data_IF_918453116071
#
_entry.id   IF_918453116071
#
_cell.length_a   1.000
_cell.length_b   1.000
_cell.length_c   1.000
_cell.angle_alpha   90.00
_cell.angle_beta   90.00
_cell.angle_gamma   90.00
#
_symmetry.space_group_name_H-M   'P 1'
#
loop_
_entity.id
_entity.type
_entity.pdbx_description
1 polymer ?
#
# COMPACT_ATOMS: atom_id res chain seq x y z
N UNK A 1 -10.11 -27.41 3.63
CA UNK A 1 -9.71 -26.44 3.00
C UNK A 1 -9.57 -25.59 4.28
N UNK A 2 -8.09 -24.82 4.71
CA UNK A 2 -8.07 -23.88 5.71
C UNK A 2 -8.56 -22.71 5.21
N UNK A 3 -9.06 -21.75 5.90
CA UNK A 3 -9.30 -20.34 5.55
C UNK A 3 -8.67 -19.36 6.49
N UNK A 4 -7.93 -20.26 7.73
CA UNK A 4 -7.47 -19.43 8.71
C UNK A 4 -6.17 -18.69 8.25
N UNK A 5 -6.00 -17.54 8.73
CA UNK A 5 -5.18 -16.60 8.46
C UNK A 5 -3.56 -17.20 9.19
N UNK A 6 -1.86 -17.47 8.25
CA UNK A 6 -0.99 -17.81 8.88
C UNK A 6 -0.02 -16.66 9.95
N UNK A 7 0.72 -16.91 11.03
CA UNK A 7 0.99 -15.49 12.03
C UNK A 7 1.37 -14.53 11.22
N UNK A 8 2.11 -14.79 10.14
CA UNK A 8 2.89 -13.78 9.32
C UNK A 8 1.72 -12.47 8.93
N UNK A 9 0.46 -13.18 8.44
CA UNK A 9 -0.68 -12.29 7.87
C UNK A 9 -1.88 -12.05 9.06
N UNK A 10 -1.84 -12.21 10.07
CA UNK A 10 -2.27 -12.08 11.26
C UNK A 10 -1.44 -11.05 12.23
N UNK A 11 0.04 -10.97 12.27
CA UNK A 11 1.03 -9.36 12.14
C UNK A 11 0.63 -8.04 11.37
N UNK A 12 0.73 -8.98 10.36
CA UNK A 12 0.45 -7.72 9.43
C UNK A 12 -0.75 -7.08 9.36
N UNK A 13 -2.27 -7.95 9.61
CA UNK A 13 -3.47 -7.22 9.83
C UNK A 13 -2.88 -6.23 11.43
N UNK A 14 -2.29 -6.99 12.61
CA UNK A 14 -2.42 -6.31 13.73
C UNK A 14 -1.40 -5.28 13.71
N UNK A 15 -0.34 -4.81 12.64
CA UNK A 15 0.03 -3.54 12.54
C UNK A 15 -0.50 -2.77 12.11
N UNK A 16 -1.19 -2.94 10.68
CA UNK A 16 -2.08 -1.84 10.20
C UNK A 16 -3.40 -1.51 10.90
N UNK A 17 -3.94 -2.48 11.66
CA UNK A 17 -5.18 -2.15 12.95
C UNK A 17 -4.25 -0.73 13.43
N UNK A 18 -3.10 -1.09 14.23
CA UNK A 18 -3.00 -0.56 15.64
C UNK A 18 -2.36 1.10 14.49
N UNK A 19 -2.03 0.58 13.58
CA UNK A 19 -1.78 2.55 12.76
C UNK A 19 -2.70 3.04 12.58
N UNK A 20 -3.98 2.13 12.34
CA UNK A 20 -5.79 2.89 12.04
C UNK A 20 -6.13 3.50 12.79
N UNK A 21 -5.64 2.95 13.81
CA UNK A 21 -6.34 3.32 15.51
C UNK A 21 -5.55 3.94 15.84
N UNK A 22 -4.65 4.22 16.29
CA UNK A 22 -3.78 5.38 17.05
C UNK A 22 -3.21 6.19 15.85
N UNK A 23 -2.98 6.13 14.80
CA UNK A 23 -2.72 7.16 13.63
C UNK A 23 -3.59 8.15 12.92
N UNK A 24 -4.47 7.03 12.84
CA UNK A 24 -5.42 7.71 12.05
C UNK A 24 -7.01 7.80 12.56
N UNK A 25 -6.69 7.99 13.82
CA UNK A 25 -8.45 8.44 14.06
C UNK A 25 -9.35 9.79 13.82
N UNK A 26 -10.43 9.60 13.63
CA UNK A 26 -11.14 10.49 13.39
C UNK A 26 -10.64 11.76 13.00
N UNK A 27 -10.05 12.52 14.55
CA UNK A 27 -9.96 14.06 14.06
C UNK A 27 -9.29 14.41 13.11
N UNK A 28 -8.25 13.67 12.62
CA UNK A 28 -7.28 13.57 11.84
C UNK A 28 -7.42 13.48 10.56
N UNK A 29 -8.64 12.29 10.69
CA UNK A 29 -9.33 11.95 9.05
C UNK A 29 -10.21 12.87 8.77
N UNK A 30 -10.95 13.60 9.81
CA UNK A 30 -11.66 14.76 9.26
C UNK A 30 -11.16 15.87 9.03
N UNK A 31 -9.82 16.55 9.54
CA UNK A 31 -9.10 17.68 9.60
C UNK A 31 -8.55 17.32 7.88
N UNK A 32 -8.29 15.92 7.69
CA UNK A 32 -7.60 15.81 6.12
C UNK A 32 -8.62 15.76 5.35
N UNK A 33 -9.89 15.11 5.49
CA UNK A 33 -11.32 15.15 4.43
C UNK A 33 -11.19 16.90 4.07
N UNK A 34 -11.38 17.82 5.14
CA UNK A 34 -11.58 19.28 4.95
C UNK A 34 -10.27 19.85 3.99
N UNK A 35 -9.36 19.69 4.39
CA UNK A 35 -7.89 19.81 3.59
C UNK A 35 -7.76 19.55 1.87
N UNK A 36 -9.13 18.92 1.30
CA UNK A 36 -8.97 18.06 0.28
C UNK A 36 -8.47 16.51 0.17
N UNK A 37 -8.26 15.62 1.66
CA UNK A 37 -8.51 14.46 1.22
C UNK A 37 -7.26 13.52 1.62
N UNK A 38 -6.37 13.63 0.31
CA UNK A 38 -5.21 12.77 0.02
C UNK A 38 -3.97 13.87 0.92
N UNK A 39 -2.80 13.32 1.91
CA UNK A 39 -1.41 14.10 1.99
C UNK A 39 -0.75 13.20 1.67
N UNK A 40 0.81 13.29 1.30
CA UNK A 40 2.04 12.70 0.93
C UNK A 40 2.10 11.95 2.07
N UNK A 41 2.28 12.76 3.62
CA UNK A 41 2.62 11.77 4.60
C UNK A 41 1.85 11.27 5.09
N UNK A 42 0.47 11.01 5.04
CA UNK A 42 -0.42 9.43 5.06
C UNK A 42 0.31 8.37 3.76
N UNK A 43 0.85 8.56 3.15
CA UNK A 43 1.46 7.54 2.09
C UNK A 43 2.62 7.42 2.42
N UNK A 44 3.57 7.90 2.69
CA UNK A 44 4.84 8.16 3.65
C UNK A 44 4.97 7.07 4.63
N UNK A 45 3.84 7.16 5.74
CA UNK A 45 3.20 6.56 6.86
C UNK A 45 3.41 5.08 6.60
N UNK A 46 2.62 4.79 5.86
CA UNK A 46 2.06 3.47 5.18
C UNK A 46 3.73 2.50 4.69
N UNK A 47 4.18 4.03 3.72
CA UNK A 47 5.53 2.79 3.30
C UNK A 47 6.71 2.75 4.31
N UNK A 48 6.70 3.71 5.78
CA UNK A 48 7.18 3.14 6.87
C UNK A 48 6.86 1.81 7.25
N UNK A 49 5.98 1.37 7.32
CA UNK A 49 5.18 0.43 7.74
C UNK A 49 5.91 -0.85 6.53
N UNK A 50 6.52 -0.56 5.42
CA UNK A 50 6.43 -1.46 4.45
C UNK A 50 5.38 -1.82 3.13
N UNK A 51 4.60 -1.33 3.42
CA UNK A 51 3.35 -1.61 2.67
C UNK A 51 3.75 -0.76 1.53
N UNK A 52 4.22 0.01 1.25
CA UNK A 52 4.32 0.84 -0.47
C UNK A 52 5.13 -0.39 -1.02
N UNK A 53 6.06 -1.20 -0.54
CA UNK A 53 6.48 -2.50 -0.93
C UNK A 53 5.45 -4.04 -1.16
N UNK A 54 4.42 -3.85 -1.03
CA UNK A 54 4.02 -5.06 -0.34
C UNK A 54 4.10 -5.92 -1.52
N UNK A 55 3.78 -5.55 -2.84
CA UNK A 55 3.25 -6.49 -4.14
C UNK A 55 4.65 -6.23 -4.55
N UNK A 56 5.93 -5.49 -4.57
CA UNK A 56 6.93 -5.32 -4.90
C UNK A 56 7.75 -6.86 -4.86
N UNK A 57 8.44 -7.29 -5.87
CA UNK A 57 9.26 -8.60 -6.11
C UNK A 57 10.54 -8.24 -4.67
N UNK A 58 10.75 -9.48 -4.07
CA UNK A 58 11.83 -9.27 -3.01
C UNK A 58 13.16 -8.53 -3.67
N UNK A 59 13.48 -8.86 -4.96
CA UNK A 59 14.39 -8.29 -5.83
C UNK A 59 14.74 -7.64 -6.00
N UNK A 60 13.47 -6.60 -6.15
CA UNK A 60 13.48 -5.31 -6.02
C UNK A 60 12.79 -4.22 -4.43
N UNK A 61 13.29 -5.28 -3.83
CA UNK A 61 13.38 -4.24 -2.14
C UNK A 61 11.94 -4.25 -1.73
N UNK A 62 10.79 -5.06 -2.26
CA UNK A 62 9.61 -5.25 -1.42
C UNK A 62 9.73 -6.54 -0.88
N UNK A 63 8.66 -6.58 -0.73
CA UNK A 63 7.85 -8.20 0.42
C UNK A 63 7.55 -9.12 -0.88
N UNK A 64 7.37 -8.95 -1.95
CA UNK A 64 6.61 -10.18 -2.68
C UNK A 64 5.17 -10.85 -2.54
N UNK A 65 4.92 -9.95 -1.26
CA UNK A 65 3.46 -10.53 -0.95
C UNK A 65 2.56 -10.59 -2.00
N UNK A 66 0.78 -11.34 -1.57
CA UNK A 66 0.70 -11.80 -2.89
C UNK A 66 -1.21 -10.99 -2.64
N UNK A 67 -2.46 -12.24 -2.91
CA UNK A 67 -3.67 -11.37 -3.24
C UNK A 67 -4.23 -11.40 -1.99
N UNK A 68 -3.46 -12.05 -0.81
CA UNK A 68 -4.43 -12.36 0.41
C UNK A 68 -3.58 -11.23 1.31
N UNK A 69 -2.38 -11.02 1.41
CA UNK A 69 -1.76 -10.07 2.04
C UNK A 69 -2.47 -8.51 1.60
N UNK A 70 -2.98 -8.47 0.40
CA UNK A 70 -3.37 -7.24 0.15
C UNK A 70 -4.75 -7.48 0.43
N UNK A 71 -5.68 -8.12 0.42
CA UNK A 71 -7.05 -8.64 1.28
C UNK A 71 -6.75 -7.72 2.33
N UNK A 72 -5.76 -8.36 3.18
CA UNK A 72 -5.45 -8.06 4.97
C UNK A 72 -5.10 -6.46 5.01
N UNK A 73 -4.57 -5.89 4.39
CA UNK A 73 -4.28 -4.08 4.34
C UNK A 73 -5.16 -3.59 4.14
N UNK A 74 -6.03 -4.14 3.16
CA UNK A 74 -7.26 -3.10 2.12
C UNK A 74 -8.27 -3.27 3.29
N UNK A 75 -8.94 -4.50 3.61
CA UNK A 75 -9.35 -4.52 4.94
C UNK A 75 -9.60 -3.60 6.15
N UNK A 76 -8.12 -3.53 6.80
CA UNK A 76 -7.92 -2.20 7.62
C UNK A 76 -7.99 -0.75 6.98
N UNK A 77 -7.61 -0.65 5.94
CA UNK A 77 -7.43 0.71 5.86
C UNK A 77 -8.79 0.97 5.39
N UNK A 78 -9.23 0.39 4.53
CA UNK A 78 -10.95 0.38 4.36
C UNK A 78 -11.77 0.37 5.70
N UNK A 79 -11.73 0.00 6.77
CA UNK A 79 -12.05 -0.34 8.55
C UNK A 79 -11.72 1.10 8.40
N UNK A 80 -10.73 1.85 8.48
CA UNK A 80 -10.36 3.41 9.01
C UNK A 80 -10.99 4.41 8.38
N UNK A 81 -11.38 3.92 6.84
CA UNK A 81 -11.86 5.24 5.44
C UNK A 81 -10.58 5.50 5.62
N UNK A 82 -9.27 4.96 5.46
CA UNK A 82 -7.66 5.64 4.82
C UNK A 82 -8.28 6.54 3.34
N UNK A 83 -7.83 7.49 3.43
CA UNK A 83 -7.67 8.13 2.12
C UNK A 83 -7.01 8.10 1.49
N UNK A 84 -5.93 7.35 0.83
CA UNK A 84 -4.62 7.04 0.12
C UNK A 84 -4.73 6.46 -1.35
N UNK A 85 -4.37 6.61 -2.40
CA UNK A 85 -4.49 5.85 -3.31
C UNK A 85 -3.21 4.68 -3.28
N UNK A 86 -3.79 3.83 -1.77
CA UNK A 86 -3.27 2.31 -1.83
C UNK A 86 -2.95 1.73 -2.90
N UNK A 87 -4.08 1.17 -3.17
CA UNK A 87 -4.70 0.20 -4.04
C UNK A 87 -3.90 0.42 -5.60
N UNK A 88 -3.61 2.11 -6.09
CA UNK A 88 -3.17 2.33 -7.33
C UNK A 88 -1.97 1.91 -7.29
N UNK A 89 -1.19 2.29 -5.95
CA UNK A 89 0.30 2.95 -5.86
C UNK A 89 0.85 1.66 -5.67
N UNK A 90 0.61 0.95 -4.48
CA UNK A 90 1.16 0.04 -4.13
C UNK A 90 1.01 -1.26 -4.24
N UNK A 91 -0.15 -1.90 -5.08
CA UNK A 91 -0.78 -2.85 -5.83
C UNK A 91 -0.77 -2.98 -7.09
N UNK A 92 -0.91 -2.51 -7.88
CA UNK A 92 -1.84 -2.31 -9.32
C UNK A 92 -0.38 -1.76 -10.23
N UNK A 93 0.07 -0.64 -9.78
CA UNK A 93 1.40 -0.11 -10.35
C UNK A 93 2.90 -1.21 -10.17
N UNK A 94 2.84 -1.44 -9.23
CA UNK A 94 3.54 -3.19 -9.36
C UNK A 94 3.25 -3.97 -10.10
N UNK A 95 2.45 -4.90 -9.83
CA UNK A 95 2.29 -5.71 -10.94
C UNK A 95 2.53 -5.53 -12.16
N UNK A 96 1.88 -4.22 -12.87
CA UNK A 96 2.14 -4.13 -13.97
C UNK A 96 3.52 -3.98 -14.40
N UNK A 97 4.23 -2.98 -13.92
CA UNK A 97 5.79 -2.67 -13.81
C UNK A 97 6.48 -3.58 -13.65
N UNK A 98 5.96 -5.01 -12.79
CA UNK A 98 6.98 -6.49 -13.16
C UNK A 98 6.96 -7.00 -14.27
N UNK A 99 6.18 -6.87 -15.49
CA UNK A 99 6.29 -7.34 -16.73
C UNK A 99 6.78 -6.43 -17.47
N UNK A 100 7.15 -4.99 -17.01
CA UNK A 100 7.93 -4.17 -17.65
C UNK A 100 9.51 -4.77 -18.41
N UNK A 101 10.23 -4.10 -19.54
CA UNK A 101 11.58 -4.29 -19.66
C UNK A 101 12.49 -3.67 -18.26
N UNK A 102 13.58 -4.64 -18.07
CA UNK A 102 14.34 -4.94 -17.23
C UNK A 102 14.60 -3.41 -16.23
N UNK A 103 15.19 -2.78 -16.96
CA UNK A 103 15.61 -1.23 -16.96
C UNK A 103 14.39 -0.50 -16.71
N UNK A 104 13.04 -1.00 -17.09
CA UNK A 104 12.06 0.19 -16.03
C UNK A 104 11.61 -0.34 -14.59
N UNK A 105 11.96 -1.71 -14.48
CA UNK A 105 11.76 -2.36 -13.01
C UNK A 105 12.60 -1.79 -12.60
N UNK A 106 13.96 -1.60 -13.20
CA UNK A 106 15.15 -1.28 -11.23
C UNK A 106 14.93 -0.11 -11.27
N UNK A 107 14.55 0.80 -12.75
CA UNK A 107 14.27 2.59 -12.24
C UNK A 107 12.72 2.57 -11.45
N UNK A 108 12.30 2.01 -11.25
CA UNK A 108 10.65 2.67 -10.84
C UNK A 108 10.82 1.73 -9.34
N UNK A 109 10.76 -0.18 -9.50
CA UNK A 109 10.32 -1.04 -8.01
C UNK A 109 10.97 -0.53 -6.78
N UNK A 110 12.30 -0.48 -7.13
CA UNK A 110 12.98 0.07 -5.71
C UNK A 110 12.35 1.42 -4.95
N UNK A 111 12.16 2.23 -5.86
CA UNK A 111 11.34 3.56 -5.27
C UNK A 111 10.21 3.54 -4.94
N UNK A 112 9.33 2.40 -5.74
CA UNK A 112 7.94 2.64 -5.29
C UNK A 112 8.04 1.54 -4.33
N UNK A 113 8.93 0.67 -3.79
CA UNK A 113 8.94 -0.24 -2.51
C UNK A 113 9.48 0.53 -0.64
N UNK A 114 10.59 1.49 -1.67
CA UNK A 114 10.66 2.19 -0.25
C UNK A 114 9.27 3.57 -0.21
N UNK A 115 8.45 3.87 -1.03
CA UNK A 115 7.76 4.69 -0.98
C UNK A 115 8.22 6.30 -1.45
N UNK A 116 9.46 6.38 -1.86
CA UNK A 116 9.83 7.72 -2.52
C UNK A 116 8.94 7.88 -4.00
N UNK A 117 8.21 7.12 -4.78
CA UNK A 117 7.79 7.04 -6.02
C UNK A 117 6.77 6.79 -5.32
N UNK A 118 5.57 7.79 -6.01
CA UNK A 118 4.04 7.15 -6.02
C UNK A 118 3.65 7.15 -7.67
N UNK A 119 3.52 5.70 -7.81
CA UNK A 119 3.08 5.33 -9.62
C UNK A 119 1.70 5.20 -9.18
N UNK A 120 1.00 5.71 -10.36
CA UNK A 120 -0.46 5.49 -10.44
C UNK A 120 -0.86 4.80 -11.93
N UNK A 121 -1.79 4.21 -12.50
CA UNK A 121 -2.37 3.70 -13.41
C UNK A 121 -3.31 4.85 -14.56
N UNK A 122 -3.10 5.52 -15.09
CA UNK A 122 -4.02 6.35 -16.02
C UNK A 122 -4.58 5.73 -17.36
N UNK A 123 -5.57 5.16 -16.76
CA UNK A 123 -6.56 4.01 -17.72
C UNK A 123 -8.31 4.44 -18.06
N UNK A 124 -8.82 5.71 -17.75
CA UNK A 124 -9.78 6.17 -18.24
C UNK A 124 -9.82 7.06 -19.96
N UNK A 125 -9.95 6.07 -20.55
CA UNK A 125 -10.07 6.93 -22.13
C UNK A 125 -12.05 7.54 -22.01
N UNK A 126 -11.76 8.53 -22.83
CA UNK A 126 -13.01 9.11 -23.63
C UNK A 126 -13.70 8.25 -24.69
#
# INVERSE_FOLDING_TARGET
MDFDFSDDQVSLRDAVSRWVEKGFAFDRRHALAKAGGFTRTVYNELAELGLAGLAVPEAHGGLGFAAVEAMVVMEELGRGLVNAPYAQAALVAPRLLANAPRTVQEGWLPRIASGDALVVLAHQER
#
